data_IF_310598390157
#
_entry.id   IF_310598390157
#
_cell.length_a   1.000
_cell.length_b   1.000
_cell.length_c   1.000
_cell.angle_alpha   90.00
_cell.angle_beta   90.00
_cell.angle_gamma   90.00
#
_symmetry.space_group_name_H-M   'P 1'
#
loop_
_entity.id
_entity.type
_entity.pdbx_description
1 polymer ?
#
# COMPACT_ATOMS: atom_id res chain seq x y z
N UNK A 1 -22.36 -5.87 -16.29
CA UNK A 1 -21.87 -5.01 -16.40
C UNK A 1 -20.52 -5.08 -16.81
N UNK A 2 -19.73 -4.52 -17.49
CA UNK A 2 -18.48 -4.95 -18.17
C UNK A 2 -18.51 -3.72 -18.91
N UNK A 3 -17.73 -2.82 -19.12
CA UNK A 3 -16.19 -2.22 -18.80
C UNK A 3 -15.70 -2.18 -17.05
N UNK A 4 -14.78 -3.10 -16.19
CA UNK A 4 -14.69 -1.88 -15.06
C UNK A 4 -12.93 -2.12 -14.70
N UNK A 5 -12.70 -1.13 -14.45
CA UNK A 5 -11.53 -0.72 -13.51
C UNK A 5 -12.03 -0.15 -12.85
N UNK A 6 -11.55 -1.01 -11.07
CA UNK A 6 -12.47 -0.32 -10.07
C UNK A 6 -11.65 1.34 -9.74
N UNK A 7 -10.00 0.33 -10.28
CA UNK A 7 -8.93 2.31 -9.84
C UNK A 7 -7.98 1.41 -10.43
N UNK A 8 -7.59 2.00 -11.38
CA UNK A 8 -5.79 1.84 -12.06
C UNK A 8 -5.35 2.54 -12.27
N UNK A 9 -3.86 2.75 -11.78
CA UNK A 9 -2.50 3.23 -11.87
C UNK A 9 -1.73 2.97 -12.55
N UNK A 10 -0.62 3.70 -13.15
CA UNK A 10 0.84 3.63 -13.80
C UNK A 10 1.96 3.70 -12.78
N UNK A 11 3.14 2.80 -13.03
CA UNK A 11 4.20 3.33 -12.11
C UNK A 11 5.09 4.74 -12.99
N UNK A 12 5.00 5.17 -11.95
CA UNK A 12 5.86 6.96 -12.33
C UNK A 12 7.66 6.74 -11.46
N UNK A 13 7.88 5.53 -11.37
CA UNK A 13 8.98 5.40 -10.93
C UNK A 13 9.88 4.68 -12.16
N UNK A 14 11.20 5.42 -12.03
CA UNK A 14 12.36 4.70 -13.57
C UNK A 14 12.63 2.97 -13.13
N UNK A 15 13.10 2.79 -14.04
CA UNK A 15 13.16 1.08 -13.94
C UNK A 15 14.08 0.36 -12.80
N UNK A 16 14.78 1.31 -12.69
CA UNK A 16 15.83 0.93 -11.07
C UNK A 16 15.05 0.50 -9.99
N UNK A 17 14.22 1.38 -9.77
CA UNK A 17 13.13 0.86 -8.30
C UNK A 17 12.81 -0.29 -8.52
N UNK A 18 12.58 -1.17 -9.58
CA UNK A 18 12.52 -2.31 -9.67
C UNK A 18 10.81 -2.24 -10.63
N UNK A 19 10.79 -3.84 -10.16
CA UNK A 19 9.07 -3.90 -10.80
C UNK A 19 7.96 -3.35 -9.99
N UNK A 20 7.13 -2.82 -9.88
CA UNK A 20 5.89 -2.64 -9.18
C UNK A 20 5.00 -4.15 -8.88
N UNK A 21 4.24 -4.21 -7.86
CA UNK A 21 3.67 -5.15 -7.44
C UNK A 21 2.04 -5.42 -8.44
N UNK A 22 1.67 -6.36 -8.52
CA UNK A 22 0.62 -6.56 -9.15
C UNK A 22 -0.42 -6.69 -8.24
N UNK A 23 -1.33 -5.69 -7.71
CA UNK A 23 -2.45 -6.29 -6.26
C UNK A 23 -3.87 -6.05 -7.01
N UNK A 24 -4.31 -7.07 -6.85
CA UNK A 24 -5.38 -7.48 -7.13
C UNK A 24 -6.81 -6.75 -6.52
N UNK A 25 -7.62 -5.52 -6.34
CA UNK A 25 -8.44 -5.38 -5.12
C UNK A 25 -9.52 -5.96 -4.53
N UNK A 26 -9.79 -6.80 -5.58
CA UNK A 26 -11.19 -7.55 -5.14
C UNK A 26 -11.08 -8.67 -4.28
N UNK A 27 -9.63 -9.25 -3.90
CA UNK A 27 -9.20 -10.25 -3.20
C UNK A 27 -10.14 -10.08 -1.69
N UNK A 28 -11.11 -11.17 -1.34
CA UNK A 28 -11.73 -10.95 -0.28
C UNK A 28 -10.55 -10.98 0.76
N UNK A 29 -10.90 -10.02 1.64
CA UNK A 29 -10.75 -10.37 3.32
C UNK A 29 -9.54 -9.41 3.51
N UNK A 30 -9.10 -7.96 2.38
CA UNK A 30 -7.70 -8.13 2.35
C UNK A 30 -8.60 -5.71 2.44
N UNK A 31 -7.74 -5.39 3.11
CA UNK A 31 -8.33 -3.76 2.59
C UNK A 31 -6.98 -3.49 1.90
N UNK A 32 -7.19 -2.41 1.24
CA UNK A 32 -5.84 -1.65 0.00
C UNK A 32 -5.90 -0.32 0.41
N UNK A 33 -4.74 0.17 0.08
CA UNK A 33 -4.45 1.55 0.19
C UNK A 33 -3.59 2.13 -0.68
N UNK A 34 -4.01 2.91 -1.74
CA UNK A 34 -2.82 3.75 -2.63
C UNK A 34 -2.85 5.17 -1.88
N UNK A 35 -1.39 5.54 -2.26
CA UNK A 35 -0.54 6.72 -1.93
C UNK A 35 -0.24 7.46 -3.09
N UNK A 36 -0.29 8.69 -3.55
CA UNK A 36 0.55 9.32 -4.17
C UNK A 36 0.81 11.48 -3.67
N UNK A 37 1.90 11.27 -4.26
CA UNK A 37 2.24 13.16 -3.25
C UNK A 37 2.70 13.86 -4.49
N UNK A 38 2.66 14.83 -4.72
CA UNK A 38 3.17 16.04 -5.21
C UNK A 38 4.81 15.56 -5.75
N UNK A 39 5.34 15.21 -5.39
CA UNK A 39 6.84 14.70 -6.12
C UNK A 39 6.25 13.30 -7.24
N UNK A 40 4.99 12.62 -6.96
CA UNK A 40 5.23 11.48 -7.66
C UNK A 40 5.71 10.27 -7.05
N UNK A 41 5.68 10.42 -5.67
CA UNK A 41 6.08 8.87 -5.04
C UNK A 41 4.65 8.49 -4.78
N UNK A 42 5.15 6.45 -5.12
CA UNK A 42 3.80 5.71 -5.15
C UNK A 42 4.34 4.89 -4.08
N UNK A 43 2.95 4.39 -2.96
CA UNK A 43 2.75 3.12 -2.20
C UNK A 43 1.36 2.76 -2.30
N UNK A 44 1.62 1.73 -1.64
CA UNK A 44 0.37 0.73 -1.91
C UNK A 44 0.90 -0.23 -0.50
N UNK A 45 -0.13 0.16 0.48
CA UNK A 45 -0.53 -0.42 1.45
C UNK A 45 -1.59 -1.78 1.23
N UNK A 46 -1.64 -3.05 1.83
CA UNK A 46 -2.71 -3.79 1.88
C UNK A 46 -2.14 -4.44 3.63
N UNK A 47 -3.51 -4.36 3.98
CA UNK A 47 -3.58 -5.72 5.14
C UNK A 47 -4.66 -6.56 5.11
N UNK A 48 -4.13 -7.86 5.25
CA UNK A 48 -4.59 -9.10 5.11
C UNK A 48 -5.16 -9.49 6.31
N UNK A 49 -6.66 -10.04 6.43
CA UNK A 49 -7.51 -9.99 7.53
C UNK A 49 -7.36 -11.78 7.77
N UNK A 50 -6.90 -12.46 7.22
CA UNK A 50 -6.30 -13.94 7.20
C UNK A 50 -5.33 -14.29 8.16
N UNK A 51 -4.46 -13.33 7.87
CA UNK A 51 -2.95 -13.48 8.56
C UNK A 51 -2.94 -12.46 9.82
N UNK A 52 -3.84 -11.32 9.43
CA UNK A 52 -3.56 -9.77 10.42
C UNK A 52 -2.18 -9.23 10.07
N UNK A 53 -1.88 -9.33 9.43
CA UNK A 53 -0.66 -8.69 8.59
C UNK A 53 -0.67 -7.51 7.82
N UNK A 54 0.13 -6.36 8.05
CA UNK A 54 0.06 -5.30 6.96
C UNK A 54 1.85 -5.20 6.39
N UNK A 55 1.30 -5.13 4.56
CA UNK A 55 2.25 -5.30 4.10
C UNK A 55 2.32 -3.70 2.88
N UNK A 56 3.56 -3.23 3.05
CA UNK A 56 3.78 -1.80 2.17
C UNK A 56 4.73 -2.15 1.10
N UNK A 57 4.48 -1.42 0.01
CA UNK A 57 5.29 -1.22 -1.21
C UNK A 57 5.51 0.02 -1.80
N UNK A 58 6.38 0.68 -2.09
CA UNK A 58 7.06 2.02 -1.93
C UNK A 58 7.91 2.02 -3.31
N UNK A 59 7.84 3.08 -4.43
CA UNK A 59 8.50 2.90 -5.25
C UNK A 59 9.57 3.72 -4.92
N UNK A 60 10.48 4.84 -4.14
CA UNK A 60 11.54 5.15 -3.54
C UNK A 60 12.18 3.75 -2.21
N UNK A 61 11.87 3.11 -2.50
CA UNK A 61 12.02 2.03 -0.94
C UNK A 61 12.68 0.54 -2.19
N UNK A 62 12.37 0.71 -3.01
CA UNK A 62 12.44 -0.51 -4.59
C UNK A 62 11.08 -1.38 -4.37
N UNK A 63 10.42 -1.21 -5.22
CA UNK A 63 8.78 -2.28 -5.21
C UNK A 63 9.41 -3.54 -4.58
N UNK A 64 10.22 -4.19 -5.62
CA UNK A 64 10.51 -5.65 -5.05
C UNK A 64 10.70 -5.83 -3.61
N UNK A 65 10.96 -4.97 -2.70
CA UNK A 65 10.83 -5.28 -1.31
C UNK A 65 9.57 -5.08 -0.85
N UNK A 66 8.72 -5.96 -0.32
CA UNK A 66 7.56 -5.55 0.62
C UNK A 66 8.12 -5.57 1.76
N UNK A 67 7.78 -4.59 2.78
CA UNK A 67 7.82 -4.03 4.12
C UNK A 67 6.64 -4.04 4.72
N UNK A 68 6.85 -4.86 5.94
CA UNK A 68 6.09 -5.24 7.21
C UNK A 68 5.45 -3.96 7.84
N UNK A 69 4.46 -3.96 7.85
CA UNK A 69 3.80 -2.44 8.92
C UNK A 69 3.30 -3.54 10.37
N UNK A 70 3.68 -2.30 11.18
CA UNK A 70 4.00 -2.61 12.68
C UNK A 70 3.15 -1.22 13.00
N UNK A 71 1.94 -1.51 13.94
CA UNK A 71 0.89 -0.80 14.30
C UNK A 71 1.35 0.92 13.58
N UNK A 72 0.91 1.18 11.89
CA UNK A 72 0.82 1.99 11.19
C UNK A 72 1.77 2.32 10.85
N UNK A 73 2.96 1.62 11.38
CA UNK A 73 4.50 2.47 10.64
C UNK A 73 5.77 1.43 10.32
N UNK A 74 6.50 1.53 9.06
CA UNK A 74 7.64 0.70 9.26
C UNK A 74 9.02 1.03 9.88
N UNK A 75 9.56 0.25 11.03
CA UNK A 75 10.79 1.03 11.35
C UNK A 75 12.43 0.92 10.04
N UNK A 76 11.69 0.09 9.15
CA UNK A 76 13.22 0.00 8.09
C UNK A 76 13.14 1.06 7.26
N UNK A 77 11.90 2.52 7.67
CA UNK A 77 11.99 3.15 6.09
C UNK A 77 11.68 4.56 6.85
N UNK A 78 12.70 5.24 6.57
CA UNK A 78 12.62 6.96 6.45
C UNK A 78 11.19 7.47 5.95
N UNK A 79 10.30 8.16 6.65
CA UNK A 79 8.89 8.42 5.64
C UNK A 79 8.86 9.52 6.03
N UNK A 80 8.56 10.30 5.16
CA UNK A 80 8.05 12.15 5.00
C UNK A 80 6.38 11.95 6.07
N UNK A 81 6.28 12.88 6.75
CA UNK A 81 5.24 13.22 7.42
C UNK A 81 3.91 12.77 6.78
N UNK A 82 3.83 13.34 5.72
CA UNK A 82 2.34 13.02 4.79
C UNK A 82 2.39 11.40 4.67
N UNK A 83 3.20 10.11 4.13
CA UNK A 83 2.93 9.29 4.17
C UNK A 83 2.83 8.33 5.40
N UNK A 84 3.70 9.18 6.74
CA UNK A 84 3.42 8.52 7.88
C UNK A 84 1.66 8.89 8.06
N UNK A 85 0.82 9.68 7.63
CA UNK A 85 -0.09 10.17 7.96
C UNK A 85 -1.12 9.19 7.95
N UNK A 86 -0.83 8.69 6.62
CA UNK A 86 -1.47 7.74 5.02
C UNK A 86 -1.48 6.75 5.66
N UNK A 87 -0.23 6.10 5.77
CA UNK A 87 -0.03 5.20 6.55
C UNK A 87 -0.64 4.63 7.78
N UNK A 88 -0.69 5.51 8.79
CA UNK A 88 -1.51 5.70 9.61
C UNK A 88 -2.71 5.56 9.81
N UNK A 89 -3.44 6.00 8.95
CA UNK A 89 -5.05 6.15 8.72
C UNK A 89 -5.22 4.68 7.96
N UNK A 90 -4.63 4.16 7.29
CA UNK A 90 -4.87 3.20 6.58
C UNK A 90 -4.67 1.95 7.90
N UNK A 91 -3.78 2.26 8.17
CA UNK A 91 -3.84 1.05 9.60
C UNK A 91 -4.93 0.88 10.54
N UNK A 92 -5.02 1.75 11.02
CA UNK A 92 -6.27 2.23 11.73
C UNK A 92 -7.74 1.81 11.34
N UNK A 93 -7.93 2.01 10.12
CA UNK A 93 -8.69 2.16 9.58
C UNK A 93 -8.86 0.06 9.19
N UNK A 94 -7.82 -0.24 8.62
CA UNK A 94 -8.05 -1.62 8.57
C UNK A 94 -7.88 -2.54 9.58
N UNK A 95 -7.14 -2.76 10.84
CA UNK A 95 -7.78 -3.36 12.00
C UNK A 95 -8.78 -3.20 12.88
N UNK A 96 -9.33 -2.04 12.25
CA UNK A 96 -10.82 -1.97 13.33
C UNK A 96 -12.20 -2.23 12.52
N UNK A 97 -11.86 -2.67 11.04
CA UNK A 97 -12.42 -3.14 10.43
C UNK A 97 -12.80 -5.10 10.91
N UNK A 98 -14.35 -5.04 11.49
CA UNK A 98 -14.53 -6.49 11.56
C UNK A 98 -15.24 -6.95 9.95
N UNK A 99 -14.15 -8.20 9.99
CA UNK A 99 -14.21 -8.91 8.61
C UNK A 99 -15.59 -8.95 8.16
N UNK A 100 -15.43 -8.83 6.58
CA UNK A 100 -16.95 -8.85 5.96
C UNK A 100 -17.27 -10.27 5.16
#
# INVERSE_FOLDING_TARGET
MTDQPLFTVSNHHVESCGKPPHIDGDVPKRYHGYYENEYGEQAIFVYDYEVNEGTLWMGDAGWEKPYKVVNGTVPELVMGREEMFWLMNCWQTAVKRLPK
#
